data_IF_387745823865
#
_entry.id   IF_387745823865
#
_cell.length_a   1.000
_cell.length_b   1.000
_cell.length_c   1.000
_cell.angle_alpha   90.00
_cell.angle_beta   90.00
_cell.angle_gamma   90.00
#
_symmetry.space_group_name_H-M   'P 1'
#
loop_
_entity.id
_entity.type
_entity.pdbx_description
1 polymer ?
2 non-polymer ?
3 non-polymer ?
4 water ?
#
# COMPACT_ATOMS: atom_id res chain seq x y z
N UNK A 1 -9.36 -6.09 28.44
CA UNK A 1 -8.58 -4.96 27.96
C UNK A 1 -7.46 -5.36 27.02
N UNK A 2 -6.23 -4.97 27.39
CA UNK A 2 -5.06 -5.34 26.60
C UNK A 2 -4.90 -6.86 26.52
N UNK A 3 -5.40 -7.61 27.50
CA UNK A 3 -5.19 -9.07 27.45
C UNK A 3 -5.99 -9.71 26.32
N UNK A 4 -7.18 -9.18 25.99
CA UNK A 4 -7.88 -9.67 24.82
C UNK A 4 -7.08 -9.38 23.55
N UNK A 5 -6.43 -8.21 23.50
CA UNK A 5 -5.65 -7.83 22.32
C UNK A 5 -4.39 -8.68 22.21
N UNK A 6 -3.71 -8.92 23.33
CA UNK A 6 -2.52 -9.77 23.26
C UNK A 6 -2.88 -11.17 22.81
N UNK A 7 -4.07 -11.65 23.20
CA UNK A 7 -4.49 -12.98 22.77
C UNK A 7 -4.72 -13.01 21.26
N UNK A 8 -5.27 -11.93 20.68
CA UNK A 8 -5.43 -11.85 19.23
C UNK A 8 -4.07 -11.94 18.55
N UNK A 9 -3.10 -11.17 19.04
CA UNK A 9 -1.77 -11.17 18.45
C UNK A 9 -1.11 -12.55 18.56
N UNK A 10 -1.28 -13.23 19.70
CA UNK A 10 -0.72 -14.57 19.82
C UNK A 10 -1.35 -15.52 18.81
N UNK A 11 -2.66 -15.40 18.58
CA UNK A 11 -3.32 -16.30 17.63
C UNK A 11 -2.85 -16.04 16.21
N UNK A 12 -2.60 -14.77 15.88
CA UNK A 12 -2.09 -14.42 14.56
C UNK A 12 -0.77 -15.11 14.29
N UNK A 13 0.06 -15.30 15.31
CA UNK A 13 1.33 -15.98 15.11
C UNK A 13 1.17 -17.41 14.61
N UNK A 14 0.03 -18.05 14.90
CA UNK A 14 -0.16 -19.44 14.51
C UNK A 14 -0.27 -19.63 13.00
N UNK A 15 -0.56 -18.60 12.21
CA UNK A 15 -0.66 -18.78 10.77
C UNK A 15 0.61 -18.37 10.03
N UNK A 16 1.72 -18.26 10.76
CA UNK A 16 2.99 -17.82 10.19
C UNK A 16 3.46 -18.76 9.08
N UNK A 17 3.26 -20.06 9.22
CA UNK A 17 3.75 -20.99 8.22
C UNK A 17 2.84 -21.08 6.99
N UNK A 18 1.52 -20.96 7.19
CA UNK A 18 0.63 -20.78 6.04
C UNK A 18 1.06 -19.59 5.19
N UNK A 19 1.36 -18.48 5.86
CA UNK A 19 1.76 -17.26 5.15
C UNK A 19 3.09 -17.47 4.42
N UNK A 20 4.09 -17.99 5.13
CA UNK A 20 5.40 -18.18 4.51
C UNK A 20 5.30 -19.07 3.28
N UNK A 21 4.48 -20.13 3.34
CA UNK A 21 4.33 -21.03 2.21
C UNK A 21 3.66 -20.35 1.02
N UNK A 22 2.53 -19.68 1.26
CA UNK A 22 1.88 -18.93 0.19
C UNK A 22 2.83 -17.90 -0.41
N UNK A 23 3.57 -17.16 0.43
CA UNK A 23 4.51 -16.18 -0.09
C UNK A 23 5.57 -16.83 -0.98
N UNK A 24 5.95 -18.06 -0.68
CA UNK A 24 6.87 -18.78 -1.56
C UNK A 24 6.25 -19.13 -2.90
N UNK A 25 4.97 -19.53 -2.91
CA UNK A 25 4.27 -19.76 -4.17
C UNK A 25 4.24 -18.50 -5.03
N UNK A 26 3.82 -17.39 -4.43
CA UNK A 26 3.83 -16.11 -5.12
C UNK A 26 5.21 -15.81 -5.69
N UNK A 27 6.25 -16.00 -4.88
CA UNK A 27 7.61 -15.67 -5.31
C UNK A 27 7.99 -16.43 -6.57
N UNK A 28 7.63 -17.72 -6.64
CA UNK A 28 7.97 -18.50 -7.82
C UNK A 28 7.27 -17.98 -9.06
N UNK A 29 5.97 -17.74 -8.96
CA UNK A 29 5.20 -17.25 -10.10
C UNK A 29 5.76 -15.92 -10.60
N UNK A 30 6.16 -15.05 -9.67
CA UNK A 30 6.59 -13.72 -10.05
C UNK A 30 7.96 -13.76 -10.71
N UNK A 31 8.90 -14.54 -10.15
CA UNK A 31 10.20 -14.73 -10.80
C UNK A 31 10.03 -15.19 -12.24
N UNK A 32 9.10 -16.12 -12.47
CA UNK A 32 8.87 -16.62 -13.83
C UNK A 32 8.37 -15.50 -14.74
N UNK A 33 7.37 -14.74 -14.29
CA UNK A 33 6.89 -13.62 -15.09
C UNK A 33 7.99 -12.61 -15.35
N UNK A 34 8.87 -12.42 -14.38
CA UNK A 34 9.94 -11.43 -14.49
C UNK A 34 10.88 -11.72 -15.65
N UNK A 35 11.30 -12.97 -15.82
CA UNK A 35 12.23 -13.23 -16.92
C UNK A 35 11.55 -13.13 -18.28
N UNK A 36 10.25 -13.44 -18.35
CA UNK A 36 9.55 -13.30 -19.64
C UNK A 36 9.42 -11.83 -20.03
N UNK A 37 8.94 -11.00 -19.11
CA UNK A 37 8.84 -9.56 -19.37
C UNK A 37 10.18 -8.98 -19.79
N UNK A 38 11.28 -9.46 -19.19
CA UNK A 38 12.59 -8.96 -19.58
C UNK A 38 12.95 -9.28 -21.02
N UNK A 39 12.27 -10.22 -21.66
CA UNK A 39 12.54 -10.47 -23.08
C UNK A 39 12.03 -9.32 -23.95
N UNK A 40 11.00 -8.64 -23.50
CA UNK A 40 10.38 -7.59 -24.30
C UNK A 40 11.24 -6.34 -24.32
N UNK A 41 11.34 -5.71 -25.49
CA UNK A 41 12.13 -4.48 -25.61
C UNK A 41 11.61 -3.37 -24.72
N UNK A 42 10.28 -3.30 -24.55
CA UNK A 42 9.71 -2.28 -23.68
C UNK A 42 10.02 -2.54 -22.21
N UNK A 43 10.05 -3.81 -21.80
CA UNK A 43 10.16 -4.15 -20.39
C UNK A 43 11.50 -4.78 -20.04
N UNK A 44 12.52 -4.57 -20.88
CA UNK A 44 13.82 -5.16 -20.60
C UNK A 44 14.37 -4.66 -19.27
N UNK A 45 14.03 -3.45 -18.87
CA UNK A 45 14.49 -2.94 -17.60
C UNK A 45 13.61 -3.24 -16.41
N UNK A 46 12.60 -4.10 -16.56
CA UNK A 46 11.72 -4.39 -15.43
C UNK A 46 12.49 -5.12 -14.34
N UNK A 47 12.07 -4.90 -13.09
CA UNK A 47 12.60 -5.64 -11.96
C UNK A 47 11.63 -5.56 -10.81
N UNK A 48 11.87 -6.39 -9.80
CA UNK A 48 11.03 -6.38 -8.61
C UNK A 48 11.43 -5.26 -7.67
N UNK A 49 10.42 -4.58 -7.12
CA UNK A 49 10.63 -3.54 -6.12
C UNK A 49 10.36 -4.12 -4.74
N UNK A 50 11.35 -4.05 -3.86
CA UNK A 50 11.19 -4.51 -2.48
C UNK A 50 10.29 -3.54 -1.73
N UNK A 51 9.08 -4.00 -1.38
CA UNK A 51 8.15 -3.21 -0.58
C UNK A 51 7.74 -3.88 0.74
N UNK A 52 7.94 -5.19 0.88
CA UNK A 52 7.50 -5.86 2.08
C UNK A 52 8.34 -5.54 3.30
N UNK A 53 7.69 -5.50 4.47
CA UNK A 53 8.36 -5.32 5.76
C UNK A 53 8.69 -6.64 6.45
N UNK A 54 8.16 -7.75 5.94
CA UNK A 54 8.39 -9.08 6.49
C UNK A 54 9.06 -9.99 5.48
N UNK A 55 8.44 -10.17 4.30
CA UNK A 55 9.07 -10.77 3.14
C UNK A 55 9.44 -9.65 2.17
N UNK A 56 10.60 -9.77 1.53
CA UNK A 56 11.16 -8.64 0.80
C UNK A 56 10.36 -8.30 -0.45
N UNK A 57 10.27 -9.24 -1.40
CA UNK A 57 9.61 -8.98 -2.68
C UNK A 57 8.09 -9.06 -2.59
N UNK A 58 7.55 -9.69 -1.56
CA UNK A 58 6.13 -9.94 -1.48
C UNK A 58 5.59 -9.25 -0.23
N UNK A 59 4.58 -8.41 -0.42
CA UNK A 59 3.87 -7.75 0.68
C UNK A 59 2.52 -8.43 0.86
N UNK A 60 2.17 -8.74 2.10
CA UNK A 60 0.89 -9.37 2.37
C UNK A 60 -0.08 -8.30 2.85
N UNK A 61 -1.23 -8.20 2.18
CA UNK A 61 -2.19 -7.14 2.45
C UNK A 61 -3.52 -7.66 2.97
N UNK A 62 -3.60 -8.95 3.31
CA UNK A 62 -4.79 -9.69 3.75
C UNK A 62 -4.45 -11.17 3.71
N UNK A 63 -5.20 -12.04 4.39
CA UNK A 63 -4.92 -13.47 4.33
C UNK A 63 -5.04 -13.99 2.90
N UNK A 64 -4.05 -14.81 2.49
CA UNK A 64 -3.75 -15.17 1.10
C UNK A 64 -4.10 -14.11 0.05
N UNK A 65 -3.83 -12.84 0.36
CA UNK A 65 -3.79 -11.76 -0.62
C UNK A 65 -2.43 -11.11 -0.52
N UNK A 66 -1.71 -11.05 -1.64
CA UNK A 66 -0.33 -10.57 -1.67
C UNK A 66 -0.20 -9.47 -2.72
N UNK A 67 0.68 -8.51 -2.44
CA UNK A 67 0.96 -7.40 -3.34
C UNK A 67 2.42 -7.47 -3.80
N UNK A 68 2.64 -7.25 -5.09
CA UNK A 68 3.97 -7.27 -5.70
C UNK A 68 4.07 -6.06 -6.62
N UNK A 69 5.24 -5.43 -6.67
CA UNK A 69 5.44 -4.25 -7.52
C UNK A 69 6.58 -4.51 -8.49
N UNK A 70 6.31 -4.36 -9.78
CA UNK A 70 7.34 -4.38 -10.82
C UNK A 70 7.67 -2.93 -11.15
N UNK A 71 8.93 -2.56 -11.05
CA UNK A 71 9.35 -1.21 -11.39
C UNK A 71 10.09 -1.19 -12.72
N UNK A 72 10.01 -0.06 -13.40
CA UNK A 72 10.66 0.17 -14.69
C UNK A 72 11.55 1.39 -14.54
N UNK A 73 12.87 1.19 -14.61
CA UNK A 73 13.80 2.32 -14.61
C UNK A 73 13.54 3.18 -15.84
N UNK A 74 13.22 4.46 -15.61
CA UNK A 74 12.79 5.34 -16.68
C UNK A 74 13.47 6.69 -16.51
N UNK A 75 14.41 7.05 -17.36
CA UNK A 75 15.20 8.26 -17.15
C UNK A 75 14.55 9.49 -17.76
N UNK A 76 14.91 10.64 -17.19
CA UNK A 76 14.56 11.95 -17.76
C UNK A 76 13.05 12.12 -17.86
N UNK A 77 12.36 11.94 -16.75
CA UNK A 77 10.91 12.12 -16.72
C UNK A 77 10.58 13.58 -16.48
N UNK A 78 9.62 14.09 -17.24
CA UNK A 78 9.03 15.41 -17.02
C UNK A 78 7.56 15.21 -16.65
N UNK A 79 7.13 15.81 -15.55
CA UNK A 79 5.79 15.63 -15.03
C UNK A 79 4.97 16.90 -15.22
N UNK A 80 3.68 16.71 -15.54
CA UNK A 80 2.69 17.78 -15.58
C UNK A 80 1.48 17.32 -14.79
N UNK A 81 1.14 18.07 -13.74
CA UNK A 81 0.02 17.70 -12.89
C UNK A 81 -1.30 17.74 -13.67
N UNK A 82 -2.11 16.72 -13.46
CA UNK A 82 -3.41 16.65 -14.12
C UNK A 82 -4.44 17.36 -13.23
N UNK A 83 -5.00 18.46 -13.76
CA UNK A 83 -6.14 19.20 -13.21
C UNK A 83 -6.14 19.28 -11.69
N UNK A 84 -5.00 19.74 -11.16
CA UNK A 84 -4.86 20.10 -9.74
C UNK A 84 -5.17 18.95 -8.78
N UNK A 85 -5.08 17.71 -9.24
CA UNK A 85 -5.37 16.56 -8.38
C UNK A 85 -4.23 16.22 -7.42
N UNK A 86 -3.06 16.85 -7.57
CA UNK A 86 -1.93 16.71 -6.66
C UNK A 86 -1.27 15.34 -6.72
N UNK A 87 -2.03 14.28 -7.04
CA UNK A 87 -1.49 12.92 -7.08
C UNK A 87 -1.34 12.34 -8.48
N UNK A 88 -2.05 12.88 -9.46
CA UNK A 88 -2.06 12.34 -10.82
C UNK A 88 -1.34 13.26 -11.77
N UNK A 89 -0.53 12.68 -12.65
CA UNK A 89 0.39 13.44 -13.49
C UNK A 89 0.45 12.82 -14.88
N UNK A 90 0.68 13.68 -15.87
CA UNK A 90 1.11 13.28 -17.21
C UNK A 90 2.61 13.04 -17.22
N UNK A 91 3.04 12.03 -17.96
CA UNK A 91 4.45 11.65 -18.02
C UNK A 91 4.97 11.95 -19.42
N UNK A 92 5.99 12.80 -19.49
CA UNK A 92 6.72 13.10 -20.71
C UNK A 92 8.19 12.87 -20.42
N UNK A 93 8.99 12.86 -21.48
CA UNK A 93 10.42 12.65 -21.37
C UNK A 93 11.16 13.92 -21.76
N UNK A 94 12.02 14.41 -20.86
CA UNK A 94 12.81 15.59 -21.18
C UNK A 94 13.62 15.34 -22.43
N UNK A 95 13.55 16.28 -23.37
CA UNK A 95 14.11 16.17 -24.72
C UNK A 95 15.39 15.34 -24.83
N UNK A 99 16.26 7.81 -29.30
CA UNK A 99 15.01 7.27 -28.80
C UNK A 99 15.23 6.29 -27.65
N UNK A 100 14.14 5.91 -27.00
CA UNK A 100 14.15 5.11 -25.78
C UNK A 100 13.23 3.91 -25.95
N UNK A 101 13.36 2.89 -25.09
CA UNK A 101 12.54 1.69 -25.26
C UNK A 101 11.04 1.92 -25.13
N UNK A 102 10.62 2.92 -24.36
CA UNK A 102 9.19 3.15 -24.14
C UNK A 102 8.56 3.98 -25.24
N UNK A 103 9.29 4.26 -26.33
CA UNK A 103 8.80 5.16 -27.37
C UNK A 103 7.54 4.62 -28.03
N UNK A 104 7.36 3.29 -28.04
CA UNK A 104 6.16 2.72 -28.65
C UNK A 104 4.89 3.07 -27.88
N UNK A 105 5.00 3.50 -26.62
CA UNK A 105 3.84 3.84 -25.82
C UNK A 105 3.50 5.31 -25.83
N UNK A 106 4.24 6.13 -26.60
CA UNK A 106 3.99 7.56 -26.64
C UNK A 106 2.77 7.88 -27.49
N UNK A 107 1.99 8.86 -27.05
CA UNK A 107 0.95 9.50 -27.84
C UNK A 107 1.25 10.99 -27.80
N UNK A 108 2.00 11.45 -28.80
CA UNK A 108 2.59 12.77 -28.77
C UNK A 108 3.81 12.75 -27.88
N UNK A 109 3.95 13.75 -27.01
CA UNK A 109 4.98 13.71 -25.98
C UNK A 109 4.59 12.84 -24.78
N UNK A 110 3.33 12.44 -24.68
CA UNK A 110 2.80 11.86 -23.45
C UNK A 110 2.89 10.34 -23.52
N UNK A 111 3.39 9.75 -22.44
CA UNK A 111 3.45 8.30 -22.31
C UNK A 111 2.09 7.76 -21.92
N UNK A 112 1.58 6.81 -22.70
CA UNK A 112 0.23 6.30 -22.53
C UNK A 112 0.22 5.22 -21.46
N UNK A 113 -0.40 5.52 -20.32
CA UNK A 113 -0.64 4.50 -19.30
C UNK A 113 -1.42 3.32 -19.87
N UNK A 114 -2.47 3.60 -20.63
CA UNK A 114 -3.35 2.51 -21.04
C UNK A 114 -2.64 1.60 -22.04
N UNK A 115 -1.79 2.16 -22.91
CA UNK A 115 -1.05 1.32 -23.85
C UNK A 115 0.01 0.48 -23.13
N UNK A 116 0.70 1.07 -22.15
CA UNK A 116 1.66 0.28 -21.40
C UNK A 116 0.96 -0.82 -20.62
N UNK A 117 -0.06 -0.45 -19.84
CA UNK A 117 -0.86 -1.44 -19.11
C UNK A 117 -1.34 -2.54 -20.05
N UNK A 118 -1.78 -2.18 -21.26
CA UNK A 118 -2.34 -3.17 -22.18
C UNK A 118 -1.29 -4.20 -22.59
N UNK A 119 -0.08 -3.75 -22.94
CA UNK A 119 0.96 -4.72 -23.29
C UNK A 119 1.43 -5.50 -22.05
N UNK A 120 1.55 -4.82 -20.91
CA UNK A 120 1.91 -5.50 -19.66
C UNK A 120 0.93 -6.63 -19.37
N UNK A 121 -0.37 -6.31 -19.34
CA UNK A 121 -1.40 -7.33 -19.11
C UNK A 121 -1.31 -8.45 -20.13
N UNK A 122 -1.17 -8.08 -21.41
CA UNK A 122 -1.17 -9.08 -22.48
C UNK A 122 -0.03 -10.08 -22.31
N UNK A 123 1.17 -9.59 -22.01
CA UNK A 123 2.33 -10.46 -21.84
C UNK A 123 2.11 -11.42 -20.68
N UNK A 124 1.56 -10.92 -19.58
CA UNK A 124 1.38 -11.75 -18.40
C UNK A 124 0.29 -12.80 -18.64
N UNK A 125 -0.85 -12.38 -19.21
CA UNK A 125 -1.95 -13.31 -19.45
C UNK A 125 -1.51 -14.42 -20.38
N UNK A 126 -0.71 -14.08 -21.39
CA UNK A 126 -0.14 -15.09 -22.28
C UNK A 126 0.80 -16.01 -21.52
N UNK A 127 1.51 -15.49 -20.54
CA UNK A 127 2.56 -16.28 -19.92
C UNK A 127 2.03 -17.22 -18.84
N UNK A 128 1.03 -16.79 -18.07
CA UNK A 128 0.49 -17.65 -17.02
C UNK A 128 -0.22 -18.88 -17.58
N UNK A 129 -0.45 -18.89 -18.90
CA UNK A 129 -0.97 -20.08 -19.56
C UNK A 129 0.00 -21.25 -19.49
N UNK A 130 1.30 -21.00 -19.36
CA UNK A 130 2.32 -21.91 -19.89
C UNK A 130 3.22 -22.53 -18.82
N UNK A 131 2.72 -22.73 -17.61
CA UNK A 131 3.36 -23.65 -16.67
C UNK A 131 2.26 -24.35 -15.89
N UNK A 132 2.15 -25.67 -16.08
CA UNK A 132 1.15 -26.48 -15.40
C UNK A 132 1.62 -26.96 -14.03
N UNK A 133 2.81 -26.54 -13.60
CA UNK A 133 3.26 -26.90 -12.26
C UNK A 133 2.41 -26.20 -11.20
N UNK A 134 1.88 -25.02 -11.50
CA UNK A 134 0.85 -24.37 -10.71
C UNK A 134 -0.23 -23.86 -11.66
N UNK A 135 -1.43 -23.66 -11.12
CA UNK A 135 -2.59 -23.24 -11.91
C UNK A 135 -2.90 -21.78 -11.60
N UNK A 136 -2.76 -20.91 -12.61
CA UNK A 136 -2.77 -19.46 -12.43
C UNK A 136 -3.71 -18.85 -13.45
N UNK A 137 -4.69 -18.07 -12.98
CA UNK A 137 -5.54 -17.34 -13.91
C UNK A 137 -5.42 -15.86 -13.61
N UNK A 138 -6.11 -15.04 -14.39
CA UNK A 138 -6.00 -13.58 -14.28
C UNK A 138 -7.38 -12.98 -14.07
N UNK A 139 -7.50 -12.16 -13.04
CA UNK A 139 -8.71 -11.44 -12.65
C UNK A 139 -8.45 -9.94 -12.81
N UNK A 140 -9.47 -9.13 -12.55
CA UNK A 140 -9.28 -7.69 -12.49
C UNK A 140 -10.02 -7.10 -11.29
N UNK A 146 -3.96 -1.82 -9.30
CA UNK A 146 -3.20 -3.03 -9.59
C UNK A 146 -3.31 -3.43 -11.05
N UNK A 147 -2.18 -3.37 -11.75
CA UNK A 147 -2.16 -3.70 -13.18
C UNK A 147 -2.84 -5.04 -13.46
N UNK A 148 -2.46 -6.06 -12.71
CA UNK A 148 -2.94 -7.42 -12.92
C UNK A 148 -3.22 -8.02 -11.55
N UNK A 149 -4.27 -8.81 -11.46
CA UNK A 149 -4.49 -9.65 -10.29
C UNK A 149 -4.50 -11.09 -10.77
N UNK A 150 -3.68 -11.92 -10.13
CA UNK A 150 -3.63 -13.34 -10.44
C UNK A 150 -4.29 -14.11 -9.30
N UNK A 151 -4.76 -15.31 -9.62
CA UNK A 151 -5.26 -16.26 -8.64
C UNK A 151 -4.51 -17.57 -8.84
N UNK A 152 -3.88 -18.06 -7.77
CA UNK A 152 -3.00 -19.23 -7.85
C UNK A 152 -3.69 -20.39 -7.14
N UNK A 153 -3.99 -21.44 -7.92
CA UNK A 153 -4.67 -22.66 -7.45
C UNK A 153 -5.93 -22.32 -6.65
N UNK A 154 -6.69 -21.35 -7.18
CA UNK A 154 -8.01 -20.99 -6.68
C UNK A 154 -8.01 -20.57 -5.22
N UNK A 155 -6.88 -20.08 -4.70
CA UNK A 155 -6.80 -19.73 -3.28
C UNK A 155 -6.00 -18.46 -3.01
N UNK A 156 -4.81 -18.32 -3.59
CA UNK A 156 -3.91 -17.22 -3.29
C UNK A 156 -3.98 -16.18 -4.41
N UNK A 157 -4.32 -14.94 -4.06
CA UNK A 157 -4.36 -13.88 -5.06
C UNK A 157 -3.14 -12.97 -4.93
N UNK A 158 -2.60 -12.55 -6.07
CA UNK A 158 -1.46 -11.65 -6.15
C UNK A 158 -1.88 -10.44 -6.98
N UNK A 159 -1.81 -9.26 -6.38
CA UNK A 159 -1.94 -8.02 -7.13
C UNK A 159 -0.55 -7.60 -7.59
N UNK A 160 -0.38 -7.41 -8.90
CA UNK A 160 0.90 -7.01 -9.48
C UNK A 160 0.76 -5.60 -10.02
N UNK A 161 1.56 -4.69 -9.50
CA UNK A 161 1.55 -3.29 -9.90
C UNK A 161 2.79 -3.03 -10.74
N UNK A 162 2.61 -2.43 -11.90
CA UNK A 162 3.72 -1.91 -12.69
C UNK A 162 3.92 -0.44 -12.32
N UNK A 163 5.18 -0.02 -12.16
CA UNK A 163 5.46 1.36 -11.79
C UNK A 163 6.71 1.86 -12.50
N UNK A 164 6.64 3.10 -13.00
CA UNK A 164 7.85 3.78 -13.45
C UNK A 164 8.66 4.23 -12.24
N UNK A 165 9.98 4.11 -12.33
CA UNK A 165 10.86 4.61 -11.28
C UNK A 165 11.49 5.92 -11.72
N UNK A 166 11.34 6.96 -10.91
CA UNK A 166 11.97 8.24 -11.18
C UNK A 166 12.94 8.58 -10.07
N UNK A 167 14.19 8.85 -10.43
CA UNK A 167 15.21 9.23 -9.46
C UNK A 167 15.31 10.74 -9.29
N UNK A 168 14.30 11.50 -9.75
CA UNK A 168 14.29 12.94 -9.58
C UNK A 168 13.76 13.34 -8.20
N UNK A 169 13.98 14.62 -7.86
CA UNK A 169 13.38 15.18 -6.65
C UNK A 169 11.88 14.97 -6.68
N UNK A 170 11.30 14.77 -5.50
CA UNK A 170 9.87 14.50 -5.41
C UNK A 170 9.06 15.72 -5.86
N UNK A 171 7.87 15.49 -6.43
CA UNK A 171 7.04 16.61 -6.90
C UNK A 171 6.65 17.54 -5.76
N UNK A 172 6.33 18.79 -6.12
CA UNK A 172 6.05 19.80 -5.10
C UNK A 172 4.83 19.45 -4.23
N UNK A 173 3.90 18.64 -4.75
CA UNK A 173 2.75 18.24 -3.95
C UNK A 173 3.14 17.44 -2.70
N UNK A 174 4.35 16.87 -2.63
CA UNK A 174 4.80 16.13 -1.47
C UNK A 174 5.56 17.00 -0.47
N UNK A 175 5.65 18.30 -0.75
CA UNK A 175 6.49 19.19 0.05
C UNK A 175 6.12 19.15 1.53
N UNK A 176 4.83 19.12 1.83
CA UNK A 176 4.36 19.09 3.21
C UNK A 176 3.98 17.68 3.69
N UNK A 177 4.21 16.64 2.89
CA UNK A 177 3.96 15.28 3.30
C UNK A 177 5.14 14.65 4.03
N UNK A 178 5.00 13.36 4.36
CA UNK A 178 5.98 12.62 5.16
C UNK A 178 6.40 13.46 6.37
N UNK A 179 5.39 13.84 7.16
CA UNK A 179 5.57 14.77 8.26
C UNK A 179 6.09 14.01 9.49
N UNK A 180 7.33 13.55 9.37
CA UNK A 180 7.96 12.71 10.39
C UNK A 180 9.00 13.47 11.21
N UNK A 181 9.16 14.78 10.99
CA UNK A 181 10.29 15.50 11.56
C UNK A 181 10.33 15.38 13.08
N UNK A 182 9.19 15.52 13.75
CA UNK A 182 9.16 15.50 15.22
C UNK A 182 9.25 14.10 15.81
N UNK A 183 9.11 13.06 14.99
CA UNK A 183 9.14 11.67 15.39
C UNK A 183 10.46 11.00 15.02
N UNK A 184 10.73 10.88 13.71
CA UNK A 184 11.93 10.20 13.19
C UNK A 184 13.08 11.13 12.84
N UNK A 185 12.88 12.45 12.90
CA UNK A 185 13.85 13.53 12.71
C UNK A 185 13.84 14.10 11.30
N UNK A 186 14.21 15.38 11.19
CA UNK A 186 14.33 15.98 9.86
C UNK A 186 15.44 15.33 9.05
N UNK A 187 16.48 14.82 9.73
CA UNK A 187 17.57 14.20 9.00
C UNK A 187 17.09 12.95 8.26
N UNK A 188 16.29 12.13 8.94
CA UNK A 188 15.74 10.94 8.30
C UNK A 188 14.79 11.33 7.18
N UNK A 189 13.97 12.34 7.40
CA UNK A 189 13.07 12.78 6.33
C UNK A 189 13.84 13.18 5.08
N UNK A 190 14.96 13.91 5.26
CA UNK A 190 15.80 14.27 4.13
C UNK A 190 16.34 13.04 3.41
N UNK A 191 16.82 12.05 4.17
CA UNK A 191 17.39 10.86 3.55
C UNK A 191 16.33 10.10 2.77
N UNK A 192 15.12 9.97 3.33
CA UNK A 192 14.08 9.24 2.63
C UNK A 192 13.66 9.97 1.36
N UNK A 193 13.64 11.31 1.39
CA UNK A 193 13.27 12.06 0.19
C UNK A 193 14.34 12.01 -0.90
N UNK A 194 15.53 11.49 -0.60
CA UNK A 194 16.52 11.26 -1.64
C UNK A 194 16.29 9.97 -2.41
N UNK A 195 15.43 9.09 -1.90
CA UNK A 195 15.10 7.86 -2.58
C UNK A 195 14.24 8.14 -3.82
N UNK A 196 14.13 7.19 -4.73
CA UNK A 196 13.27 7.39 -5.90
C UNK A 196 11.81 7.51 -5.49
N UNK A 197 10.99 7.94 -6.45
CA UNK A 197 9.55 7.79 -6.30
C UNK A 197 9.02 7.02 -7.49
N UNK A 198 7.74 6.65 -7.44
CA UNK A 198 7.19 5.75 -8.43
C UNK A 198 5.89 6.33 -9.00
N UNK A 199 5.61 5.95 -10.24
CA UNK A 199 4.40 6.38 -10.93
C UNK A 199 3.69 5.13 -11.42
N UNK A 200 2.46 4.94 -10.98
CA UNK A 200 1.68 3.76 -11.33
C UNK A 200 0.59 4.16 -12.31
N UNK A 201 0.40 3.42 -13.39
CA UNK A 201 -0.44 3.89 -14.49
C UNK A 201 -1.91 3.79 -14.12
N UNK A 202 -2.67 4.77 -14.56
CA UNK A 202 -4.12 4.74 -14.42
C UNK A 202 -4.68 4.76 -15.82
N UNK A 203 -5.22 3.62 -16.25
CA UNK A 203 -5.80 3.49 -17.58
C UNK A 203 -6.76 4.65 -17.84
N UNK A 204 -6.74 5.16 -19.08
CA UNK A 204 -7.51 6.36 -19.43
C UNK A 204 -9.02 6.15 -19.32
N UNK A 205 -9.49 4.91 -19.47
CA UNK A 205 -10.92 4.64 -19.46
C UNK A 205 -11.35 3.72 -18.33
N UNK A 206 -10.48 3.44 -17.36
CA UNK A 206 -10.79 2.56 -16.24
C UNK A 206 -11.06 3.37 -14.97
N UNK A 207 -11.69 2.70 -14.01
CA UNK A 207 -12.25 3.40 -12.87
C UNK A 207 -13.40 4.26 -13.35
N UNK A 208 -13.42 5.52 -12.90
CA UNK A 208 -14.20 6.56 -13.56
C UNK A 208 -13.21 7.35 -14.41
N UNK A 209 -12.86 6.75 -15.55
CA UNK A 209 -11.73 7.16 -16.38
C UNK A 209 -11.60 8.65 -16.62
N UNK A 210 -10.40 9.18 -16.40
CA UNK A 210 -10.14 10.58 -16.66
C UNK A 210 -10.28 10.94 -18.13
N UNK A 211 -10.20 9.94 -19.02
CA UNK A 211 -10.02 10.09 -20.45
C UNK A 211 -8.66 10.67 -20.81
N UNK A 212 -7.75 10.73 -19.84
CA UNK A 212 -6.37 11.13 -20.02
C UNK A 212 -5.47 9.99 -19.56
N UNK A 213 -4.22 10.02 -20.05
CA UNK A 213 -3.21 9.04 -19.67
C UNK A 213 -2.42 9.62 -18.50
N UNK A 214 -2.89 9.34 -17.29
CA UNK A 214 -2.26 9.85 -16.09
C UNK A 214 -1.71 8.70 -15.26
N UNK A 215 -0.77 9.06 -14.41
CA UNK A 215 -0.03 8.16 -13.52
C UNK A 215 -0.09 8.76 -12.13
N UNK A 216 -0.29 7.92 -11.13
CA UNK A 216 -0.36 8.37 -9.74
C UNK A 216 0.98 8.19 -9.05
N UNK A 217 1.40 9.20 -8.29
CA UNK A 217 2.59 9.07 -7.45
C UNK A 217 2.44 7.93 -6.45
N UNK A 218 3.51 7.18 -6.26
CA UNK A 218 3.49 6.05 -5.35
C UNK A 218 4.73 6.01 -4.48
N UNK A 219 4.53 5.80 -3.18
CA UNK A 219 5.63 5.76 -2.23
C UNK A 219 5.57 4.50 -1.37
N UNK A 220 5.02 3.42 -1.91
CA UNK A 220 4.85 2.22 -1.10
C UNK A 220 6.19 1.65 -0.62
N UNK A 221 7.28 1.87 -1.37
CA UNK A 221 8.59 1.39 -0.95
C UNK A 221 9.11 2.04 0.33
N UNK A 222 8.53 3.16 0.76
CA UNK A 222 8.97 3.82 1.99
C UNK A 222 8.46 3.10 3.23
N UNK A 223 7.40 2.29 3.11
CA UNK A 223 6.81 1.71 4.31
C UNK A 223 7.84 0.89 5.09
N UNK A 224 8.55 0.02 4.40
CA UNK A 224 9.49 -0.86 5.10
C UNK A 224 10.63 -0.08 5.74
N UNK A 225 11.01 1.07 5.15
CA UNK A 225 12.06 1.91 5.73
C UNK A 225 11.66 2.46 7.09
N UNK A 226 10.37 2.58 7.33
CA UNK A 226 9.87 3.21 8.55
C UNK A 226 9.29 2.16 9.51
N UNK A 227 8.55 1.19 9.00
CA UNK A 227 7.89 0.25 9.92
C UNK A 227 8.91 -0.55 10.72
N UNK A 228 10.05 -0.90 10.10
CA UNK A 228 11.13 -1.62 10.77
C UNK A 228 12.24 -0.71 11.26
N UNK A 229 12.00 0.59 11.35
CA UNK A 229 12.95 1.51 11.94
C UNK A 229 12.10 2.66 12.47
N UNK A 230 11.24 2.32 13.44
CA UNK A 230 10.03 3.07 13.73
C UNK A 230 10.10 3.93 14.99
N UNK A 231 11.19 3.91 15.74
CA UNK A 231 11.22 4.58 17.03
C UNK A 231 11.86 5.95 16.94
N UNK A 232 11.55 6.81 17.91
CA UNK A 232 12.41 7.98 18.09
C UNK A 232 13.82 7.54 18.43
N UNK A 233 13.96 6.55 19.30
CA UNK A 233 15.26 5.97 19.58
C UNK A 233 15.67 5.08 18.41
N UNK A 234 16.92 5.25 17.98
CA UNK A 234 17.45 4.38 16.94
C UNK A 234 17.45 2.92 17.36
N UNK A 235 17.52 2.63 18.67
CA UNK A 235 17.48 1.25 19.14
C UNK A 235 16.12 0.82 19.67
N UNK A 236 15.03 1.50 19.27
CA UNK A 236 13.69 1.01 19.61
C UNK A 236 13.51 -0.43 19.10
N UNK A 237 13.04 -1.31 20.00
CA UNK A 237 12.82 -2.72 19.71
C UNK A 237 14.08 -3.50 19.30
N UNK A 238 15.28 -2.96 19.53
CA UNK A 238 16.54 -3.70 19.33
C UNK A 238 17.10 -4.27 20.62
N UNK A 239 16.46 -4.04 21.76
CA UNK A 239 16.92 -4.61 23.02
C UNK A 239 15.73 -4.78 23.95
N UNK A 240 15.95 -5.47 25.06
CA UNK A 240 14.83 -5.79 25.93
C UNK A 240 14.35 -4.59 26.75
N UNK A 241 15.11 -3.50 26.78
CA UNK A 241 14.71 -2.31 27.52
C UNK A 241 13.85 -1.36 26.72
N UNK A 242 13.77 -1.53 25.39
CA UNK A 242 13.09 -0.59 24.52
C UNK A 242 12.10 -1.35 23.64
N UNK A 243 11.01 -1.81 24.24
CA UNK A 243 9.98 -2.57 23.53
C UNK A 243 8.75 -1.69 23.40
N UNK A 244 8.38 -1.35 22.16
CA UNK A 244 7.19 -0.56 21.96
C UNK A 244 6.11 -1.42 21.30
N UNK A 245 4.90 -0.88 21.21
CA UNK A 245 3.80 -1.63 20.61
C UNK A 245 3.36 -1.08 19.26
N UNK A 246 4.21 -0.30 18.57
CA UNK A 246 3.78 0.27 17.28
C UNK A 246 3.37 -0.81 16.28
N UNK A 247 4.23 -1.80 16.05
CA UNK A 247 3.92 -2.83 15.05
C UNK A 247 2.68 -3.61 15.43
N UNK A 248 2.50 -3.89 16.73
CA UNK A 248 1.32 -4.65 17.15
C UNK A 248 0.05 -3.85 16.96
N UNK A 249 0.09 -2.53 17.20
CA UNK A 249 -1.10 -1.71 16.96
C UNK A 249 -1.47 -1.75 15.49
N UNK A 250 -0.49 -1.65 14.59
CA UNK A 250 -0.79 -1.73 13.17
C UNK A 250 -1.40 -3.08 12.82
N UNK A 251 -0.82 -4.17 13.34
CA UNK A 251 -1.36 -5.50 13.07
C UNK A 251 -2.80 -5.61 13.53
N UNK A 252 -3.11 -5.07 14.70
CA UNK A 252 -4.46 -5.13 15.22
C UNK A 252 -5.42 -4.31 14.38
N UNK A 253 -4.99 -3.14 13.90
CA UNK A 253 -5.85 -2.33 13.03
C UNK A 253 -6.15 -3.08 11.73
N UNK A 254 -5.14 -3.68 11.13
CA UNK A 254 -5.36 -4.44 9.91
C UNK A 254 -6.31 -5.60 10.17
N UNK A 255 -6.15 -6.28 11.29
CA UNK A 255 -6.98 -7.44 11.59
C UNK A 255 -8.43 -7.02 11.88
N UNK A 256 -8.60 -5.90 12.59
CA UNK A 256 -9.92 -5.31 12.78
C UNK A 256 -10.63 -5.13 11.44
N UNK A 257 -9.99 -4.43 10.51
CA UNK A 257 -10.60 -4.20 9.20
C UNK A 257 -10.89 -5.52 8.50
N UNK A 258 -9.92 -6.45 8.49
CA UNK A 258 -10.12 -7.73 7.84
C UNK A 258 -11.34 -8.46 8.39
N UNK A 259 -11.47 -8.50 9.72
CA UNK A 259 -12.57 -9.22 10.34
C UNK A 259 -13.89 -8.56 10.05
N UNK A 260 -13.94 -7.23 10.04
CA UNK A 260 -15.18 -6.54 9.71
C UNK A 260 -15.58 -6.79 8.27
N UNK A 261 -14.62 -6.75 7.34
CA UNK A 261 -14.95 -7.00 5.94
C UNK A 261 -15.53 -8.41 5.76
N UNK A 262 -15.01 -9.37 6.52
CA UNK A 262 -15.51 -10.75 6.47
C UNK A 262 -16.93 -10.84 7.01
N UNK A 263 -17.21 -10.14 8.11
CA UNK A 263 -18.53 -10.25 8.72
C UNK A 263 -19.59 -9.55 7.89
N UNK A 264 -19.22 -8.49 7.18
CA UNK A 264 -20.14 -7.77 6.32
C UNK A 264 -20.04 -8.21 4.86
N UNK A 265 -19.69 -9.48 4.63
CA UNK A 265 -19.57 -9.98 3.26
C UNK A 265 -20.92 -10.19 2.58
N UNK A 266 -22.02 -10.25 3.33
CA UNK A 266 -23.32 -10.53 2.70
C UNK A 266 -23.71 -9.44 1.72
N UNK A 267 -23.45 -8.17 2.05
CA UNK A 267 -23.74 -7.07 1.15
C UNK A 267 -22.50 -6.26 0.79
N UNK A 268 -21.32 -6.72 1.23
CA UNK A 268 -20.04 -6.18 0.78
C UNK A 268 -19.97 -4.67 0.96
N UNK A 269 -20.57 -4.17 2.04
CA UNK A 269 -20.57 -2.73 2.30
C UNK A 269 -19.16 -2.16 2.33
N UNK A 270 -18.17 -2.97 2.73
CA UNK A 270 -16.83 -2.50 3.07
C UNK A 270 -15.80 -2.81 1.99
N UNK A 271 -16.27 -3.15 0.79
CA UNK A 271 -15.39 -3.57 -0.30
C UNK A 271 -14.30 -2.55 -0.61
N UNK A 272 -14.62 -1.25 -0.53
CA UNK A 272 -13.69 -0.21 -0.93
C UNK A 272 -12.58 0.06 0.07
N UNK A 273 -12.68 -0.42 1.31
CA UNK A 273 -11.66 -0.16 2.30
C UNK A 273 -10.59 -1.23 2.22
N UNK A 274 -9.33 -0.85 2.47
CA UNK A 274 -8.20 -1.77 2.34
C UNK A 274 -7.17 -1.48 3.42
N UNK A 275 -6.17 -2.38 3.52
CA UNK A 275 -5.10 -2.18 4.49
C UNK A 275 -4.31 -0.90 4.22
N UNK A 276 -4.32 -0.39 2.99
CA UNK A 276 -3.69 0.90 2.73
C UNK A 276 -4.30 2.01 3.56
N UNK A 277 -5.64 2.02 3.69
CA UNK A 277 -6.29 3.05 4.50
C UNK A 277 -5.89 2.95 5.95
N UNK A 278 -5.90 1.72 6.48
CA UNK A 278 -5.51 1.48 7.87
C UNK A 278 -4.07 1.92 8.11
N UNK A 279 -3.16 1.55 7.20
CA UNK A 279 -1.76 1.91 7.36
C UNK A 279 -1.58 3.42 7.37
N UNK A 280 -2.24 4.11 6.42
CA UNK A 280 -2.16 5.58 6.37
C UNK A 280 -2.61 6.20 7.68
N UNK A 281 -3.76 5.75 8.22
CA UNK A 281 -4.23 6.28 9.49
C UNK A 281 -3.25 6.00 10.61
N UNK A 282 -2.71 4.77 10.64
CA UNK A 282 -1.75 4.39 11.67
C UNK A 282 -0.53 5.30 11.68
N UNK A 283 0.06 5.56 10.50
CA UNK A 283 1.25 6.40 10.47
C UNK A 283 0.96 7.86 10.83
N UNK A 284 -0.26 8.36 10.54
CA UNK A 284 -0.66 9.66 11.06
C UNK A 284 -0.69 9.66 12.60
N UNK A 285 -1.10 8.56 13.22
CA UNK A 285 -1.06 8.50 14.68
C UNK A 285 0.39 8.46 15.16
N UNK A 286 1.30 7.85 14.39
CA UNK A 286 2.70 7.89 14.79
C UNK A 286 3.22 9.32 14.76
N UNK A 287 2.83 10.10 13.75
CA UNK A 287 3.19 11.52 13.71
C UNK A 287 2.69 12.26 14.94
N UNK A 288 1.43 12.00 15.33
CA UNK A 288 0.79 12.67 16.44
C UNK A 288 1.41 12.31 17.79
N UNK A 289 1.98 11.11 17.90
CA UNK A 289 2.47 10.54 19.15
C UNK A 289 3.94 10.15 18.95
N UNK A 290 4.85 11.14 18.89
CA UNK A 290 6.21 10.85 18.42
C UNK A 290 7.11 10.17 19.44
N UNK A 291 6.81 10.20 20.73
CA UNK A 291 7.71 9.64 21.74
C UNK A 291 7.50 8.13 21.91
N UNK A 292 8.62 7.41 22.11
CA UNK A 292 8.53 5.96 22.32
C UNK A 292 7.76 5.64 23.60
N UNK A 293 7.84 6.54 24.59
CA UNK A 293 7.06 6.42 25.82
C UNK A 293 5.56 6.49 25.59
N UNK A 294 5.13 6.96 24.42
CA UNK A 294 3.71 6.95 24.08
C UNK A 294 3.30 5.63 23.45
N UNK A 295 4.23 4.70 23.27
CA UNK A 295 3.92 3.38 22.71
C UNK A 295 4.48 2.28 23.58
N UNK A 296 4.48 2.48 24.89
CA UNK A 296 4.98 1.44 25.78
C UNK A 296 4.16 0.17 25.63
N UNK A 297 4.85 -0.98 25.64
CA UNK A 297 4.18 -2.27 25.48
C UNK A 297 3.08 -2.45 26.52
N UNK A 298 3.29 -1.93 27.73
CA UNK A 298 2.31 -2.07 28.78
C UNK A 298 1.03 -1.33 28.46
N UNK A 299 1.06 -0.39 27.52
CA UNK A 299 -0.08 0.46 27.21
C UNK A 299 -0.75 0.05 25.91
N UNK A 300 -0.62 -1.24 25.54
CA UNK A 300 -1.16 -1.72 24.26
C UNK A 300 -2.62 -1.33 24.05
N UNK A 301 -3.44 -1.46 25.10
CA UNK A 301 -4.86 -1.16 24.93
C UNK A 301 -5.13 0.31 24.66
N UNK A 302 -4.47 1.19 25.40
CA UNK A 302 -4.62 2.63 25.17
C UNK A 302 -4.08 3.03 23.81
N UNK A 303 -2.93 2.47 23.42
CA UNK A 303 -2.37 2.80 22.11
C UNK A 303 -3.28 2.33 21.00
N UNK A 304 -3.84 1.12 21.12
CA UNK A 304 -4.78 0.65 20.11
C UNK A 304 -6.01 1.57 20.04
N UNK A 305 -6.54 1.95 21.20
CA UNK A 305 -7.68 2.87 21.22
C UNK A 305 -7.33 4.17 20.53
N UNK A 306 -6.11 4.68 20.75
CA UNK A 306 -5.65 5.89 20.07
C UNK A 306 -5.81 5.73 18.56
N UNK A 307 -5.31 4.61 18.05
CA UNK A 307 -5.34 4.33 16.62
C UNK A 307 -6.77 4.22 16.11
N UNK A 308 -7.62 3.47 16.81
CA UNK A 308 -8.99 3.29 16.36
C UNK A 308 -9.73 4.62 16.38
N UNK A 309 -9.55 5.41 17.44
CA UNK A 309 -10.25 6.70 17.53
C UNK A 309 -9.90 7.60 16.36
N UNK A 310 -8.62 7.63 15.96
CA UNK A 310 -8.23 8.46 14.83
C UNK A 310 -8.82 7.92 13.53
N UNK A 311 -8.79 6.61 13.32
CA UNK A 311 -9.42 6.04 12.12
C UNK A 311 -10.91 6.38 12.09
N UNK A 312 -11.58 6.29 13.24
CA UNK A 312 -12.98 6.65 13.32
C UNK A 312 -13.21 8.12 12.96
N UNK A 313 -12.31 9.00 13.43
CA UNK A 313 -12.43 10.40 13.09
C UNK A 313 -12.31 10.60 11.59
N UNK A 314 -11.32 9.95 10.97
CA UNK A 314 -11.17 10.03 9.52
C UNK A 314 -12.45 9.59 8.82
N UNK A 315 -13.08 8.52 9.31
CA UNK A 315 -14.30 8.03 8.70
C UNK A 315 -15.44 9.03 8.86
N UNK A 316 -15.64 9.55 10.07
CA UNK A 316 -16.77 10.44 10.30
C UNK A 316 -16.61 11.74 9.52
N UNK A 317 -15.40 12.28 9.46
CA UNK A 317 -15.13 13.52 8.75
C UNK A 317 -14.86 13.32 7.26
N UNK A 318 -14.82 12.06 6.81
CA UNK A 318 -14.63 11.71 5.40
C UNK A 318 -13.33 12.31 4.88
N UNK A 319 -12.26 12.13 5.65
CA UNK A 319 -11.00 12.77 5.35
C UNK A 319 -9.87 11.90 5.88
N UNK A 320 -9.02 11.43 4.96
CA UNK A 320 -7.82 10.66 5.29
C UNK A 320 -6.76 11.12 4.30
N UNK A 321 -5.87 12.00 4.75
CA UNK A 321 -4.83 12.53 3.88
C UNK A 321 -3.86 11.43 3.47
N UNK A 322 -3.56 11.37 2.17
CA UNK A 322 -2.37 10.64 1.72
C UNK A 322 -1.16 11.07 2.54
N UNK A 323 -0.42 10.09 3.09
CA UNK A 323 0.68 10.40 4.00
C UNK A 323 1.78 11.21 3.33
N UNK A 324 1.89 11.10 2.02
CA UNK A 324 2.90 11.77 1.23
C UNK A 324 2.38 12.98 0.49
N UNK A 325 1.07 13.09 0.28
CA UNK A 325 0.46 14.13 -0.54
C UNK A 325 -0.70 14.68 0.27
N UNK A 326 -0.48 15.67 1.13
CA UNK A 326 -1.54 16.05 2.09
C UNK A 326 -2.82 16.54 1.44
N UNK A 327 -2.75 17.13 0.26
CA UNK A 327 -3.97 17.63 -0.38
C UNK A 327 -4.72 16.55 -1.14
N UNK A 328 -4.26 15.30 -1.08
CA UNK A 328 -4.97 14.19 -1.73
C UNK A 328 -5.68 13.39 -0.65
N UNK A 329 -7.01 13.44 -0.69
CA UNK A 329 -7.87 12.82 0.32
C UNK A 329 -8.24 11.41 -0.14
N UNK A 330 -7.69 10.39 0.51
CA UNK A 330 -8.03 9.00 0.20
C UNK A 330 -9.51 8.68 0.43
N UNK A 331 -10.19 9.44 1.28
CA UNK A 331 -11.61 9.23 1.56
C UNK A 331 -12.52 10.22 0.81
N UNK A 332 -12.04 10.82 -0.27
CA UNK A 332 -12.90 11.72 -1.02
C UNK A 332 -14.03 10.96 -1.68
N UNK A 333 -15.15 11.66 -1.91
CA UNK A 333 -16.30 11.05 -2.56
C UNK A 333 -15.94 10.56 -3.94
N UNK A 334 -14.93 11.16 -4.56
CA UNK A 334 -14.42 10.66 -5.83
C UNK A 334 -13.89 9.23 -5.74
N UNK A 335 -13.50 8.79 -4.55
CA UNK A 335 -12.83 7.50 -4.36
C UNK A 335 -13.65 6.49 -3.56
N UNK A 336 -14.35 6.93 -2.52
CA UNK A 336 -15.20 6.07 -1.71
C UNK A 336 -16.50 6.82 -1.47
N UNK A 337 -17.62 6.16 -1.74
CA UNK A 337 -18.90 6.84 -1.65
C UNK A 337 -19.27 7.12 -0.20
N UNK A 338 -20.15 8.11 -0.03
CA UNK A 338 -20.52 8.59 1.29
C UNK A 338 -21.15 7.49 2.13
N UNK A 339 -22.02 6.68 1.53
CA UNK A 339 -22.69 5.66 2.33
C UNK A 339 -21.72 4.60 2.83
N UNK A 340 -20.64 4.31 2.10
CA UNK A 340 -19.64 3.35 2.59
C UNK A 340 -18.92 3.89 3.82
N UNK A 341 -18.52 5.16 3.79
CA UNK A 341 -17.85 5.76 4.93
C UNK A 341 -18.79 5.91 6.12
N UNK A 342 -20.05 6.27 5.87
CA UNK A 342 -21.01 6.37 6.97
C UNK A 342 -21.24 4.99 7.59
N UNK A 343 -21.25 3.96 6.76
CA UNK A 343 -21.50 2.62 7.28
C UNK A 343 -20.34 2.13 8.14
N UNK A 344 -19.11 2.30 7.67
CA UNK A 344 -17.98 1.81 8.47
C UNK A 344 -17.80 2.66 9.73
N UNK A 345 -18.13 3.96 9.68
CA UNK A 345 -18.10 4.78 10.88
C UNK A 345 -18.91 4.13 12.00
N UNK A 346 -20.16 3.78 11.69
CA UNK A 346 -21.06 3.13 12.64
C UNK A 346 -20.48 1.83 13.20
N UNK A 347 -19.86 1.02 12.35
CA UNK A 347 -19.34 -0.25 12.84
C UNK A 347 -18.08 -0.07 13.68
N UNK A 348 -17.20 0.85 13.29
CA UNK A 348 -15.99 1.08 14.09
C UNK A 348 -16.35 1.67 15.44
N UNK A 349 -17.30 2.61 15.46
CA UNK A 349 -17.81 3.18 16.70
C UNK A 349 -18.35 2.11 17.64
N UNK A 350 -19.16 1.19 17.11
CA UNK A 350 -19.69 0.12 17.92
C UNK A 350 -18.59 -0.74 18.51
N UNK A 351 -17.66 -1.19 17.68
CA UNK A 351 -16.57 -2.03 18.17
C UNK A 351 -15.77 -1.33 19.26
N UNK A 352 -15.43 -0.05 19.04
CA UNK A 352 -14.63 0.68 20.02
C UNK A 352 -15.41 0.89 21.32
N UNK A 353 -16.69 1.23 21.23
CA UNK A 353 -17.45 1.46 22.45
C UNK A 353 -17.74 0.18 23.21
N UNK A 354 -17.57 -0.99 22.60
CA UNK A 354 -17.94 -2.25 23.25
C UNK A 354 -16.74 -3.17 23.43
N UNK A 355 -15.53 -2.61 23.46
CA UNK A 355 -14.29 -3.35 23.72
C UNK A 355 -14.07 -4.44 22.68
N UNK A 356 -14.41 -4.13 21.42
CA UNK A 356 -14.08 -4.94 20.25
C UNK A 356 -14.62 -6.36 20.33
N UNK A 357 -15.95 -6.51 20.32
CA UNK A 357 -16.55 -7.85 20.29
C UNK A 357 -16.14 -8.69 19.10
N UNK A 358 -15.71 -8.03 18.02
CA UNK A 358 -15.21 -8.74 16.84
C UNK A 358 -13.97 -9.57 17.16
N UNK A 359 -13.27 -9.27 18.25
CA UNK A 359 -12.11 -10.05 18.68
C UNK A 359 -12.47 -11.14 19.70
N UNK A 360 -13.75 -11.36 19.97
CA UNK A 360 -14.16 -12.31 21.00
C UNK A 360 -13.92 -13.74 20.53
N UNK A 361 -13.56 -14.58 21.50
CA UNK A 361 -13.57 -16.03 21.33
C UNK A 361 -14.81 -16.61 22.00
#
# INVERSE_FOLDING_TARGET
GASKLRAVLEKLKLSRDDISTAAGMVKGVVDHLLLRLKCDSAFRGVGLLNTGSYYEHVKISAPNEFDVMFKLEVPRIQLEEYSNTRAYYFVKFKRNPKENPLSQFLEGEILSASKMLSKFRKIIKEEINDIKDTDVIMKRKRGGSPAVTLLISEKISVDITLALESKSSWPASTQEGLRIQNWLSAKVRKQLRLKPFYLVPKHAKEGNGFQEETWRLSFSHIEKEILNNHGKSKTCCENKEEKCCRKDCLKLMKYLLEQLKERFKDKKHLDKFSSYHVKTAFFHVCTQNPQDSQWDRKDLGLCFDNCVTYFLQCLRTEKLENYFIPEFNLFSSNLIDKRSKEFLTKQIEYERNNEFPVFDEF
#
